data_IF_857505787287
#
_entry.id   IF_857505787287
#
_cell.length_a   1.000
_cell.length_b   1.000
_cell.length_c   1.000
_cell.angle_alpha   90.00
_cell.angle_beta   90.00
_cell.angle_gamma   90.00
#
_symmetry.space_group_name_H-M   'P 1'
#
loop_
_entity.id
_entity.type
_entity.pdbx_description
1 polymer ?
#
# COMPACT_ATOMS: atom_id res chain seq x y z
N UNK A 1 -22.71 -13.38 14.16
CA UNK A 1 -20.66 -13.20 13.48
C UNK A 1 -21.73 -12.34 12.46
N UNK A 2 -20.15 -11.09 13.01
CA UNK A 2 -20.52 -10.12 12.23
C UNK A 2 -19.30 -10.40 11.25
N UNK A 3 -20.12 -10.10 9.69
CA UNK A 3 -19.34 -9.68 8.47
C UNK A 3 -18.48 -9.06 8.82
N UNK A 4 -16.96 -9.49 9.10
CA UNK A 4 -15.72 -8.81 9.51
C UNK A 4 -14.71 -8.75 8.04
N UNK A 5 -15.62 -9.17 7.07
CA UNK A 5 -14.91 -8.81 5.40
C UNK A 5 -15.71 -7.49 5.39
N UNK A 6 -15.45 -6.67 6.31
CA UNK A 6 -15.50 -5.13 5.76
C UNK A 6 -14.49 -4.52 4.90
N UNK A 7 -14.64 -4.47 3.72
CA UNK A 7 -14.18 -3.94 2.42
C UNK A 7 -12.60 -3.67 2.29
N UNK A 8 -11.89 -5.05 2.78
CA UNK A 8 -10.57 -4.60 2.18
C UNK A 8 -10.38 -3.87 1.50
N UNK A 9 -9.98 -2.29 0.98
CA UNK A 9 -9.77 -1.51 -0.09
C UNK A 9 -8.38 -2.03 -0.16
N UNK A 10 -8.73 -2.85 -1.63
CA UNK A 10 -7.36 -2.52 -2.27
C UNK A 10 -6.86 -1.43 -2.74
N UNK A 11 -5.42 -1.50 -2.95
CA UNK A 11 -5.02 0.03 -3.54
C UNK A 11 -3.16 -0.82 -4.45
N UNK A 12 -3.02 0.31 -5.47
CA UNK A 12 -1.94 -0.16 -6.23
C UNK A 12 -0.75 0.63 -5.98
N UNK A 13 0.56 0.84 -6.06
CA UNK A 13 1.46 1.30 -5.82
C UNK A 13 0.88 2.35 -6.95
N UNK A 14 0.69 2.81 -8.17
CA UNK A 14 0.07 4.28 -8.61
C UNK A 14 -1.14 4.58 -7.72
N UNK A 15 -1.78 4.18 -7.07
CA UNK A 15 -3.06 4.80 -6.32
C UNK A 15 -2.24 5.16 -4.91
N UNK A 16 -1.67 4.62 -4.52
CA UNK A 16 -0.81 5.05 -3.09
C UNK A 16 0.01 6.32 -3.55
N UNK A 17 0.72 6.34 -4.39
CA UNK A 17 1.66 7.60 -4.91
C UNK A 17 0.60 8.88 -4.69
N UNK A 18 -0.09 9.09 -5.87
CA UNK A 18 -1.36 9.79 -6.00
C UNK A 18 -1.51 10.42 -3.99
N UNK A 19 -2.13 9.31 -3.56
CA UNK A 19 -2.49 9.75 -1.87
C UNK A 19 -1.65 10.28 -1.25
N UNK A 20 -0.17 10.21 -1.48
CA UNK A 20 1.32 10.44 -0.57
C UNK A 20 1.45 11.68 -1.42
N UNK A 21 1.02 12.36 -2.89
CA UNK A 21 1.99 13.33 -3.21
C UNK A 21 3.00 12.58 -3.66
N UNK A 22 3.56 11.62 -4.10
CA UNK A 22 4.71 11.21 -4.39
C UNK A 22 5.06 10.46 -5.76
N UNK A 23 5.76 10.75 -6.61
CA UNK A 23 5.91 9.01 -7.38
C UNK A 23 5.79 7.73 -7.39
N UNK A 24 5.87 6.78 -8.24
CA UNK A 24 5.50 6.19 -8.09
C UNK A 24 6.72 5.11 -7.93
N UNK A 25 7.33 5.25 -8.39
CA UNK A 25 9.12 4.53 -8.28
C UNK A 25 9.10 5.04 -6.82
N UNK A 26 9.37 6.11 -6.14
CA UNK A 26 9.96 6.49 -4.69
C UNK A 26 8.73 5.42 -3.72
N UNK A 27 7.83 5.65 -3.91
CA UNK A 27 6.59 4.38 -2.83
C UNK A 27 7.29 3.21 -3.25
N UNK A 28 7.12 2.67 -4.67
CA UNK A 28 7.47 1.33 -5.18
C UNK A 28 9.47 0.98 -4.49
N UNK A 29 10.34 1.94 -4.02
CA UNK A 29 11.78 2.07 -2.94
C UNK A 29 10.99 1.90 -1.69
N UNK A 30 9.78 2.82 -1.19
CA UNK A 30 9.47 2.58 0.06
C UNK A 30 9.18 1.41 0.66
N UNK A 31 8.08 0.62 -0.31
CA UNK A 31 7.27 -0.54 -0.16
C UNK A 31 8.47 -1.97 -0.48
N UNK A 32 9.84 -1.54 -0.30
CA UNK A 32 10.85 -2.74 0.05
C UNK A 32 11.75 -3.00 1.07
N UNK A 33 11.41 -1.99 1.89
CA UNK A 33 12.09 -1.17 3.44
C UNK A 33 11.46 -2.71 4.15
N UNK A 34 12.45 -3.22 5.38
CA UNK A 34 11.89 -3.64 6.32
C UNK A 34 10.57 -3.40 7.10
N UNK A 35 9.67 -3.98 7.42
CA UNK A 35 8.26 -3.72 7.71
C UNK A 35 7.05 -3.09 6.82
N UNK A 36 7.46 -2.75 5.36
CA UNK A 36 6.63 -2.54 4.72
C UNK A 36 5.85 -3.53 4.67
N UNK A 37 4.45 -3.31 4.54
CA UNK A 37 3.37 -4.65 3.81
C UNK A 37 3.46 -5.32 3.14
N UNK A 38 3.18 -6.53 3.23
CA UNK A 38 3.11 -7.27 1.64
C UNK A 38 1.94 -7.09 1.00
N UNK A 39 2.62 -7.26 -0.22
CA UNK A 39 1.37 -7.25 -2.09
C UNK A 39 0.61 -8.51 -1.64
N UNK A 40 -0.41 -8.10 -2.30
CA UNK A 40 -1.50 -9.21 -1.69
C UNK A 40 -1.62 -9.10 -3.53
N UNK A 41 -1.24 -10.98 -3.79
CA UNK A 41 -1.55 -11.32 -4.88
C UNK A 41 -3.60 -11.21 -5.26
N UNK A 42 -3.24 -10.77 -6.69
CA UNK A 42 -4.69 -10.45 -7.37
C UNK A 42 -4.57 -11.89 -8.59
N UNK A 43 -5.60 -12.72 -8.69
CA UNK A 43 -5.12 -13.63 -9.83
C UNK A 43 -5.62 -12.93 -11.08
N UNK A 44 -4.66 -13.17 -11.91
CA UNK A 44 -4.37 -12.17 -13.10
C UNK A 44 -4.37 -10.57 -13.41
N UNK A 45 -3.63 -10.22 -12.05
CA UNK A 45 -3.04 -8.78 -11.67
C UNK A 45 -1.62 -8.91 -12.28
N UNK A 46 -1.14 -7.94 -12.78
CA UNK A 46 0.23 -7.55 -12.86
C UNK A 46 0.48 -6.49 -12.10
N UNK A 47 0.14 -5.98 -11.70
CA UNK A 47 0.40 -4.80 -10.53
C UNK A 47 0.26 -5.62 -9.12
N UNK A 48 1.47 -5.22 -8.42
CA UNK A 48 1.20 -5.33 -7.12
C UNK A 48 0.04 -4.51 -6.43
N UNK A 49 -0.72 -4.72 -5.90
CA UNK A 49 -1.63 -4.27 -4.51
C UNK A 49 -1.83 -4.62 -3.21
N UNK A 50 -1.89 -3.51 -2.21
CA UNK A 50 -1.68 -3.69 -1.17
C UNK A 50 -3.03 -3.37 -0.05
N UNK A 51 -3.03 -3.98 1.31
CA UNK A 51 -4.36 -2.90 1.94
C UNK A 51 -3.76 -1.81 2.01
N UNK A 52 -5.14 -0.96 1.97
CA UNK A 52 -5.02 0.66 1.83
C UNK A 52 -4.60 1.11 2.99
N UNK A 53 -5.54 0.78 4.21
CA UNK A 53 -5.33 1.44 5.27
C UNK A 53 -3.62 0.90 5.95
N UNK A 54 -3.32 0.14 5.99
CA UNK A 54 -1.68 -0.52 6.24
C UNK A 54 -0.81 -0.20 5.23
N UNK A 55 -1.09 0.47 4.02
CA UNK A 55 0.15 0.68 3.29
C UNK A 55 0.29 2.42 3.66
N UNK A 56 -0.68 2.91 3.54
CA UNK A 56 -1.00 4.34 4.47
C UNK A 56 -0.26 4.34 5.43
N UNK A 57 -0.45 3.87 6.55
CA UNK A 57 -0.04 3.87 7.90
C UNK A 57 1.37 3.75 7.64
N UNK A 58 2.08 2.81 7.47
CA UNK A 58 3.41 2.70 6.49
C UNK A 58 3.91 3.68 6.19
N UNK A 59 3.36 4.17 5.22
CA UNK A 59 4.23 5.57 4.31
C UNK A 59 4.16 6.62 4.90
N UNK A 60 3.24 7.03 6.22
CA UNK A 60 2.88 8.50 6.60
C UNK A 60 3.94 8.08 7.87
N UNK A 61 4.26 6.88 8.17
CA UNK A 61 5.60 6.49 9.34
C UNK A 61 6.78 6.60 8.94
N UNK A 62 6.67 6.38 7.52
CA UNK A 62 7.98 6.43 7.08
C UNK A 62 8.67 8.21 6.97
N UNK A 63 7.48 8.45 6.34
CA UNK A 63 7.72 9.80 5.52
C UNK A 63 7.84 10.78 6.38
N UNK A 64 7.39 10.80 7.91
CA UNK A 64 7.48 11.62 9.23
C UNK A 64 8.84 11.66 9.80
N UNK A 65 10.22 10.36 9.23
CA UNK A 65 10.83 10.40 9.26
C UNK A 65 12.36 10.80 8.23
N UNK A 66 11.60 11.68 7.25
CA UNK A 66 12.51 12.13 6.19
C UNK A 66 12.00 13.80 6.57
#
# INVERSE_FOLDING_TARGET
>A
MTDERASRRLITVKGLANRVGRTPNHVRNLMKYKGAPDPLEIEGGTEAVYDLETALQYLHSVMAKV
#
